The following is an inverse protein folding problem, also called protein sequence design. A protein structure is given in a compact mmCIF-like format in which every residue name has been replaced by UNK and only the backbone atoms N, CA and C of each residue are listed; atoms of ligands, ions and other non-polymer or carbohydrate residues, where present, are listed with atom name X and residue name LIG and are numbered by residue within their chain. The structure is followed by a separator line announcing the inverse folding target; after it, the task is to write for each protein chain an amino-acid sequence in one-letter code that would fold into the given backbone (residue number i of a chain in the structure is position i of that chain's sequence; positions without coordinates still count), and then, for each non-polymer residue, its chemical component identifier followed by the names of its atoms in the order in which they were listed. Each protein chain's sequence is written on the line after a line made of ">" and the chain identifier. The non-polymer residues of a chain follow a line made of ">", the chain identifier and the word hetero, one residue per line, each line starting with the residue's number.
data_IF_725477894020
#
_entry.id   IF_725477894020
#
_cell.length_a   1.000
_cell.length_b   1.000
_cell.length_c   1.000
_cell.angle_alpha   90.00
_cell.angle_beta   90.00
_cell.angle_gamma   90.00
#
_symmetry.space_group_name_H-M   'P 1'
#
loop_
_entity.id
_entity.type
_entity.pdbx_description
1 polymer ?
#
# COMPACT_ATOMS: atom_id res chain seq x y z
N UNK A 1 -0.94 4.53 -26.72
CA UNK A 1 0.05 3.52 -26.14
C UNK A 1 -0.60 2.27 -25.97
N UNK A 2 -1.74 1.47 -26.47
CA UNK A 2 -2.41 0.24 -27.14
C UNK A 2 -1.46 -0.44 -28.48
N UNK A 3 -0.72 0.73 -28.80
CA UNK A 3 -0.26 -0.25 -29.96
C UNK A 3 1.55 -0.75 -29.83
N UNK A 4 1.96 -0.23 -28.68
CA UNK A 4 3.28 -0.88 -28.56
C UNK A 4 2.70 -1.96 -27.25
N UNK A 5 2.16 -2.28 -26.87
CA UNK A 5 1.71 -3.64 -26.28
C UNK A 5 1.47 -4.25 -26.70
N UNK A 6 0.85 -4.58 -28.46
CA UNK A 6 0.62 -5.40 -29.36
C UNK A 6 1.70 -5.87 -29.91
N UNK A 7 2.63 -4.49 -30.27
CA UNK A 7 3.94 -5.32 -30.70
C UNK A 7 4.98 -5.68 -29.62
N UNK A 8 5.01 -5.83 -28.31
CA UNK A 8 5.82 -6.66 -27.62
C UNK A 8 5.02 -8.20 -27.56
N UNK A 9 3.97 -8.39 -27.99
CA UNK A 9 3.19 -9.53 -27.20
C UNK A 9 3.13 -10.51 -28.52
N UNK A 10 2.77 -9.88 -29.93
CA UNK A 10 3.03 -10.73 -31.06
C UNK A 10 3.72 -10.66 -31.67
N UNK A 11 4.47 -11.42 -31.86
CA UNK A 11 5.44 -11.89 -33.04
C UNK A 11 4.70 -12.51 -33.80
N UNK A 12 4.42 -11.89 -34.97
CA UNK A 12 3.73 -12.05 -36.21
C UNK A 12 4.63 -12.80 -37.05
N UNK A 13 4.06 -13.75 -36.95
CA UNK A 13 4.45 -15.28 -37.09
C UNK A 13 3.77 -14.65 -39.15
N UNK A 14 4.71 -14.73 -39.92
CA UNK A 14 4.77 -14.78 -41.23
C UNK A 14 3.31 -15.28 -41.56
N UNK A 15 2.41 -14.76 -42.69
CA UNK A 15 1.61 -15.64 -43.16
C UNK A 15 1.67 -16.30 -44.30
N UNK A 16 2.83 -16.00 -44.89
CA UNK A 16 2.54 -16.54 -46.40
C UNK A 16 3.40 -17.51 -46.10
N UNK A 17 2.17 -18.37 -47.09
CA UNK A 17 2.36 -19.39 -47.96
C UNK A 17 4.14 -20.41 -47.41
N UNK A 18 4.49 -21.40 -47.05
CA UNK A 18 5.75 -22.28 -47.30
C UNK A 18 6.59 -21.89 -48.43
N UNK A 19 7.85 -21.45 -48.60
CA UNK A 19 8.17 -21.10 -49.98
C UNK A 19 8.67 -22.39 -51.04
N UNK A 20 8.06 -22.28 -51.75
CA UNK A 20 8.06 -23.07 -53.18
C UNK A 20 9.60 -22.50 -53.68
N UNK A 21 10.07 -23.66 -53.85
CA UNK A 21 11.28 -23.66 -54.37
C UNK A 21 10.98 -23.68 -56.16
N UNK A 22 10.15 -24.66 -56.98
CA UNK A 22 9.36 -24.25 -58.06
C UNK A 22 9.34 -22.83 -58.66
N UNK A 23 8.49 -22.60 -58.02
CA UNK A 23 7.63 -21.38 -58.04
C UNK A 23 8.75 -19.86 -58.49
N UNK A 24 10.05 -20.14 -57.43
CA UNK A 24 10.91 -19.03 -57.41
C UNK A 24 11.86 -18.41 -58.76
N UNK A 25 11.22 -17.09 -59.31
CA UNK A 25 11.79 -15.85 -59.80
C UNK A 25 13.44 -16.10 -60.37
N UNK A 26 14.10 -16.26 -58.72
CA UNK A 26 15.11 -16.06 -58.98
C UNK A 26 15.89 -17.72 -58.63
N UNK A 27 15.92 -18.35 -59.53
CA UNK A 27 16.83 -19.80 -59.44
C UNK A 27 18.03 -20.13 -58.54
N UNK A 28 18.33 -20.52 -57.64
CA UNK A 28 19.36 -20.84 -56.98
C UNK A 28 20.19 -21.37 -57.96
N UNK A 29 21.62 -20.81 -58.36
CA UNK A 29 22.59 -21.96 -59.34
C UNK A 29 23.41 -22.79 -58.85
N UNK A 30 23.14 -23.11 -57.47
CA UNK A 30 24.02 -24.34 -57.24
C UNK A 30 22.39 -24.51 -55.87
N UNK A 31 21.93 -25.79 -55.98
CA UNK A 31 20.89 -26.53 -54.99
C UNK A 31 21.72 -26.17 -53.39
N UNK A 32 20.71 -25.21 -52.20
CA UNK A 32 21.41 -25.70 -51.23
C UNK A 32 19.92 -26.31 -50.68
N UNK A 33 20.29 -27.24 -49.50
CA UNK A 33 21.62 -27.73 -48.55
C UNK A 33 22.34 -28.33 -49.35
N UNK A 34 23.47 -28.83 -50.03
CA UNK A 34 24.78 -29.52 -50.46
C UNK A 34 24.19 -30.97 -49.50
N UNK A 35 24.51 -32.22 -50.64
CA UNK A 35 24.27 -33.58 -50.01
C UNK A 35 25.16 -33.68 -48.95
N UNK A 36 25.02 -33.85 -47.68
CA UNK A 36 26.19 -34.10 -46.69
C UNK A 36 26.28 -34.87 -46.59
N UNK A 37 25.79 -35.97 -47.12
CA UNK A 37 25.99 -37.80 -47.02
C UNK A 37 26.56 -38.33 -48.64
N UNK A 38 26.93 -37.25 -49.41
CA UNK A 38 27.48 -37.78 -50.76
C UNK A 38 29.71 -37.47 -50.40
N UNK A 39 29.43 -36.33 -49.47
CA UNK A 39 30.63 -35.36 -49.11
C UNK A 39 31.44 -36.37 -48.71
N UNK A 40 33.08 -36.15 -48.62
CA UNK A 40 34.02 -36.76 -47.79
C UNK A 40 33.89 -36.74 -46.09
N UNK A 41 33.61 -37.34 -45.31
CA UNK A 41 34.23 -36.65 -43.95
C UNK A 41 34.80 -35.51 -43.68
N UNK A 42 36.12 -35.45 -44.19
CA UNK A 42 36.73 -33.86 -44.20
C UNK A 42 36.31 -32.90 -44.41
N UNK A 43 35.80 -32.90 -45.34
CA UNK A 43 34.65 -31.89 -45.97
C UNK A 43 33.30 -31.24 -45.47
N UNK A 44 32.56 -32.76 -44.57
CA UNK A 44 31.21 -32.31 -43.90
C UNK A 44 31.84 -32.10 -42.67
N UNK A 45 32.88 -32.25 -41.64
CA UNK A 45 33.35 -31.70 -40.54
C UNK A 45 34.06 -29.99 -40.86
N UNK A 46 34.55 -29.54 -41.90
CA UNK A 46 34.17 -27.99 -42.19
C UNK A 46 33.15 -27.27 -42.09
N UNK A 47 32.38 -28.03 -43.03
CA UNK A 47 30.76 -27.33 -42.99
C UNK A 47 30.23 -27.20 -42.18
N UNK A 48 30.21 -28.71 -40.98
CA UNK A 48 29.54 -28.55 -39.77
C UNK A 48 30.50 -27.42 -38.28
N UNK A 49 31.23 -26.96 -38.75
CA UNK A 49 32.37 -26.04 -38.31
C UNK A 49 32.22 -24.58 -38.95
N UNK A 50 31.89 -24.67 -39.80
CA UNK A 50 31.62 -23.51 -40.35
C UNK A 50 29.49 -22.65 -39.48
N UNK A 51 29.35 -23.79 -39.74
CA UNK A 51 27.99 -23.55 -39.42
C UNK A 51 27.34 -23.44 -38.05
N UNK A 52 28.31 -24.62 -37.19
CA UNK A 52 28.28 -23.86 -35.47
C UNK A 52 28.63 -22.37 -35.25
N UNK A 53 30.16 -21.69 -35.95
CA UNK A 53 30.47 -20.54 -35.69
C UNK A 53 29.25 -19.49 -36.67
N UNK A 54 28.58 -19.80 -37.15
CA UNK A 54 28.12 -19.29 -37.90
C UNK A 54 26.37 -19.05 -36.97
N UNK A 55 26.21 -20.08 -36.47
CA UNK A 55 24.84 -20.20 -35.44
C UNK A 55 25.19 -19.27 -34.24
N UNK A 56 26.72 -19.48 -33.75
CA UNK A 56 27.09 -18.47 -32.85
C UNK A 56 26.79 -17.34 -32.76
N UNK A 57 27.38 -16.30 -33.81
CA UNK A 57 27.11 -15.42 -34.23
C UNK A 57 25.38 -15.14 -34.92
N UNK A 58 24.87 -15.99 -34.83
CA UNK A 58 23.52 -15.71 -35.64
C UNK A 58 22.42 -15.81 -34.23
N UNK A 59 22.94 -16.37 -33.31
CA UNK A 59 22.49 -16.10 -31.70
C UNK A 59 22.84 -15.45 -31.17
N UNK A 60 22.56 -13.86 -31.91
CA UNK A 60 22.76 -12.59 -30.98
C UNK A 60 22.15 -12.96 -29.78
N UNK A 61 22.80 -12.72 -29.14
CA UNK A 61 22.43 -12.43 -27.70
C UNK A 61 21.45 -11.60 -27.32
N UNK A 62 19.97 -12.18 -27.32
CA UNK A 62 19.25 -11.33 -27.08
C UNK A 62 19.40 -10.77 -25.48
N UNK A 63 20.70 -10.87 -24.64
CA UNK A 63 20.34 -10.31 -23.26
C UNK A 63 20.76 -9.27 -23.14
N UNK A 64 21.60 -8.16 -23.79
CA UNK A 64 21.51 -6.89 -23.55
C UNK A 64 20.21 -6.28 -23.98
N UNK A 65 19.52 -6.88 -24.82
CA UNK A 65 17.99 -5.85 -25.28
C UNK A 65 17.23 -6.20 -24.00
N UNK A 66 17.24 -7.39 -23.18
CA UNK A 66 16.50 -7.58 -22.12
C UNK A 66 16.94 -6.69 -20.59
N UNK A 67 18.00 -6.58 -20.65
CA UNK A 67 18.71 -5.84 -19.78
C UNK A 67 18.36 -4.29 -19.93
N UNK A 68 18.31 -3.61 -20.81
CA UNK A 68 18.25 -2.44 -21.38
C UNK A 68 16.91 -2.24 -20.97
N UNK A 69 16.07 -3.24 -21.54
CA UNK A 69 14.35 -3.13 -21.28
C UNK A 69 14.11 -3.39 -19.79
N UNK A 70 14.78 -4.28 -19.40
CA UNK A 70 14.10 -4.05 -17.53
C UNK A 70 15.19 -2.81 -17.13
N UNK A 71 15.85 -2.29 -17.52
CA UNK A 71 16.34 -1.04 -16.74
C UNK A 71 15.43 0.51 -17.54
N UNK A 72 14.90 -0.10 -18.60
CA UNK A 72 14.06 0.78 -18.68
C UNK A 72 12.93 1.42 -17.80
N UNK A 73 12.25 -0.23 -18.16
CA UNK A 73 10.85 0.28 -16.92
C UNK A 73 11.36 0.33 -15.84
N UNK A 74 12.15 -0.11 -15.00
CA UNK A 74 12.84 0.23 -13.75
C UNK A 74 12.61 1.77 -13.70
N UNK A 75 13.70 1.92 -14.60
CA UNK A 75 13.65 4.21 -14.48
C UNK A 75 12.59 4.94 -14.73
N UNK A 76 11.72 4.19 -15.69
CA UNK A 76 10.29 4.68 -15.34
C UNK A 76 9.33 4.58 -14.23
N UNK A 77 9.70 2.99 -13.61
CA UNK A 77 9.17 2.92 -12.45
C UNK A 77 9.25 3.78 -10.91
N UNK A 78 10.78 4.20 -11.26
CA UNK A 78 11.47 5.23 -10.30
C UNK A 78 10.80 5.90 -10.34
N UNK A 79 10.95 7.14 -11.51
CA UNK A 79 10.17 7.96 -11.92
C UNK A 79 8.47 8.40 -10.93
N UNK A 80 7.84 7.52 -11.60
CA UNK A 80 6.80 7.35 -10.44
C UNK A 80 6.63 6.79 -9.52
N UNK A 81 7.27 6.37 -8.83
CA UNK A 81 7.59 6.29 -7.17
C UNK A 81 7.99 7.74 -6.82
N UNK A 82 8.63 7.95 -7.43
CA UNK A 82 9.10 9.28 -6.49
C UNK A 82 8.54 10.06 -6.44
N UNK A 83 7.64 10.61 -8.15
CA UNK A 83 6.48 11.62 -8.47
C UNK A 83 5.68 11.23 -7.23
N UNK A 84 5.12 10.13 -6.83
CA UNK A 84 4.07 10.10 -6.58
C UNK A 84 4.15 10.03 -5.00
N UNK A 85 5.19 9.33 -4.05
CA UNK A 85 5.36 9.57 -3.26
C UNK A 85 6.57 10.46 -2.12
N UNK A 86 7.59 10.39 -2.92
CA UNK A 86 8.47 11.65 -2.55
C UNK A 86 8.73 13.13 -3.14
N UNK A 87 8.32 13.23 -4.04
CA UNK A 87 7.88 14.85 -4.56
C UNK A 87 7.03 15.35 -4.02
N UNK A 88 7.19 16.40 -3.81
CA UNK A 88 6.67 17.80 -2.68
C UNK A 88 5.87 18.54 -3.68
N UNK A 89 4.15 18.17 -4.35
CA UNK A 89 4.17 18.84 -5.40
C UNK A 89 3.39 20.24 -4.88
N UNK A 90 3.07 20.28 -2.95
CA UNK A 90 2.87 21.49 -2.79
C UNK A 90 3.52 22.93 -2.48
N UNK A 91 5.07 22.62 -2.36
CA UNK A 91 5.85 23.65 -3.45
C UNK A 91 6.01 23.68 -4.43
N UNK A 92 5.73 23.23 -5.50
CA UNK A 92 5.57 23.41 -6.71
C UNK A 92 5.66 24.80 -7.51
N UNK A 93 5.97 25.97 -8.36
CA UNK A 93 5.34 27.37 -8.73
C UNK A 93 4.19 26.83 -9.29
N UNK A 94 4.55 25.60 -10.04
CA UNK A 94 3.53 25.48 -11.32
C UNK A 94 2.08 24.79 -10.76
N UNK A 95 1.67 24.58 -9.54
CA UNK A 95 0.56 24.20 -9.14
C UNK A 95 -0.17 24.58 -9.55
N UNK A 96 -1.38 24.31 -10.00
CA UNK A 96 -2.81 25.34 -9.98
C UNK A 96 -3.17 25.68 -8.93
N UNK A 97 -3.34 24.55 -7.76
CA UNK A 97 -3.79 24.95 -6.18
C UNK A 97 -3.03 24.99 -5.38
N UNK A 98 -2.12 25.92 -5.26
CA UNK A 98 -1.09 25.94 -4.58
C UNK A 98 -1.61 25.49 -2.86
N UNK A 99 -0.61 24.78 -2.24
CA UNK A 99 -0.55 23.96 -0.60
C UNK A 99 -1.43 22.59 -0.84
N UNK A 100 -2.37 22.37 -2.24
CA UNK A 100 -2.22 20.73 -2.26
C UNK A 100 -1.44 19.97 -2.71
N UNK A 101 -1.57 18.82 -2.10
CA UNK A 101 -0.41 17.22 -2.93
C UNK A 101 -1.82 17.04 -3.67
N UNK A 102 -1.16 16.46 -4.86
CA UNK A 102 -1.83 15.64 -5.91
C UNK A 102 -1.51 14.22 -5.24
N UNK A 103 -2.10 13.24 -4.95
CA UNK A 103 -1.88 11.42 -4.61
C UNK A 103 -2.05 11.37 -3.01
N UNK A 104 -2.84 12.61 -2.17
CA UNK A 104 -2.72 12.75 -0.67
C UNK A 104 -3.50 10.92 -0.77
N UNK A 105 -4.74 10.89 -1.16
CA UNK A 105 -5.45 9.70 -1.25
C UNK A 105 -4.42 8.51 -1.16
N UNK A 106 -4.24 8.37 -2.45
CA UNK A 106 -2.65 7.31 -2.59
C UNK A 106 -1.97 7.30 -1.67
N UNK A 107 -1.24 7.82 -1.04
CA UNK A 107 -0.39 7.95 -0.31
C UNK A 107 -0.89 7.39 1.41
N UNK A 108 -2.48 7.99 1.49
CA UNK A 108 -2.26 7.81 2.68
C UNK A 108 -3.41 5.66 2.67
N UNK A 109 -3.62 5.57 1.59
CA UNK A 109 -4.29 4.23 1.81
C UNK A 109 -3.03 3.27 1.71
N UNK A 110 -1.77 3.70 0.85
CA UNK A 110 -0.37 2.80 0.78
C UNK A 110 0.18 3.10 2.58
N UNK A 111 -0.31 4.14 3.15
CA UNK A 111 0.25 4.07 5.13
C UNK A 111 -0.63 3.56 5.51
N UNK A 112 -1.94 3.07 5.32
CA UNK A 112 -2.65 2.44 6.12
C UNK A 112 -2.57 1.16 5.80
N UNK A 113 -1.74 0.73 4.82
CA UNK A 113 -1.77 -0.40 3.86
C UNK A 113 -0.19 -0.99 5.12
N UNK A 114 0.75 -0.28 4.84
CA UNK A 114 2.19 0.01 5.62
C UNK A 114 1.84 -0.73 6.97
N UNK A 115 1.74 0.77 7.56
CA UNK A 115 1.05 0.61 8.62
C UNK A 115 -0.09 -0.79 9.21
N UNK A 116 -0.93 -1.17 9.00
CA UNK A 116 -1.57 -2.33 8.96
C UNK A 116 -0.40 -3.72 8.86
N UNK A 117 0.69 -3.51 8.07
CA UNK A 117 1.82 -5.21 7.92
C UNK A 117 2.63 -5.00 8.45
N UNK A 118 3.50 -3.63 9.27
CA UNK A 118 4.45 -3.43 9.60
C UNK A 118 3.63 -3.21 11.28
N UNK A 119 2.28 -2.95 12.07
CA UNK A 119 2.13 -2.41 13.19
C UNK A 119 0.87 -3.64 13.59
N UNK A 120 1.66 -4.98 13.59
CA UNK A 120 0.80 -6.10 14.23
C UNK A 120 1.05 -5.90 15.84
N UNK A 121 1.53 -5.00 16.59
CA UNK A 121 1.48 -4.43 17.86
C UNK A 121 1.39 -3.43 18.36
N UNK A 122 0.43 -2.87 17.50
CA UNK A 122 0.10 -1.17 18.09
C UNK A 122 -1.11 -1.04 18.85
N UNK A 123 -0.92 -1.80 20.07
CA UNK A 123 -2.20 -2.05 20.87
C UNK A 123 -1.94 -1.32 21.80
N UNK A 124 -1.28 -0.58 21.98
CA UNK A 124 -0.29 0.52 23.46
C UNK A 124 -0.81 1.75 23.44
N UNK A 125 -1.71 2.41 22.02
CA UNK A 125 -1.67 3.93 21.73
C UNK A 125 -3.09 3.85 22.72
N UNK A 126 -4.01 3.25 21.86
CA UNK A 126 -5.58 3.17 21.89
C UNK A 126 -6.11 3.05 23.98
N UNK A 127 -5.22 2.34 24.54
CA UNK A 127 -5.56 1.56 25.62
C UNK A 127 -5.14 2.85 26.58
N UNK A 128 -3.91 3.86 26.47
CA UNK A 128 -3.69 4.78 27.70
C UNK A 128 -4.60 5.77 27.18
N UNK A 129 -5.19 6.49 25.73
CA UNK A 129 -5.71 7.02 25.73
C UNK A 129 -7.25 7.34 26.28
N UNK A 130 -7.35 5.65 26.45
CA UNK A 130 -8.96 5.00 27.09
C UNK A 130 -8.45 5.00 28.73
N UNK A 131 -7.58 5.02 29.53
CA UNK A 131 -7.42 4.89 30.58
C UNK A 131 -7.12 6.15 31.03
N UNK A 132 -6.76 7.19 30.44
CA UNK A 132 -6.54 9.07 30.56
C UNK A 132 -8.02 9.47 31.05
N UNK A 133 -8.71 9.11 29.58
CA UNK A 133 -10.64 9.35 29.69
C UNK A 133 -11.11 8.99 31.16
N UNK A 134 -10.83 7.50 31.63
CA UNK A 134 -11.71 7.16 32.48
C UNK A 134 -11.16 7.98 33.70
N UNK A 135 -9.23 8.09 33.80
CA UNK A 135 -9.07 8.87 35.16
C UNK A 135 -9.74 10.27 35.26
N UNK A 136 -9.68 10.97 34.09
CA UNK A 136 -10.39 12.53 34.06
C UNK A 136 -12.30 12.04 34.58
N UNK A 137 -12.48 11.12 33.91
CA UNK A 137 -14.22 10.95 34.25
C UNK A 137 -14.48 10.93 35.94
N UNK A 138 -13.60 9.86 36.56
CA UNK A 138 -13.08 9.48 37.91
C UNK A 138 -13.21 10.87 38.79
N UNK A 139 -12.02 11.55 38.62
CA UNK A 139 -11.39 13.04 39.07
C UNK A 139 -12.74 13.92 38.96
N UNK A 140 -13.65 14.20 37.66
CA UNK A 140 -15.09 14.73 37.93
C UNK A 140 -15.68 14.42 38.63
N UNK A 141 -16.10 13.12 38.93
CA UNK A 141 -16.74 12.62 39.55
C UNK A 141 -16.60 12.77 41.57
N UNK A 142 -15.28 12.66 41.47
CA UNK A 142 -15.33 13.06 43.23
C UNK A 142 -15.10 14.56 43.15
N UNK A 143 -14.95 15.45 42.46
CA UNK A 143 -14.71 16.65 42.80
C UNK A 143 -16.14 17.26 42.51
N UNK A 144 -17.13 16.58 41.56
CA UNK A 144 -18.90 16.63 42.02
C UNK A 144 -19.26 16.22 43.63
N UNK A 145 -18.87 15.08 44.05
CA UNK A 145 -19.05 14.82 45.51
C UNK A 145 -18.67 15.28 46.21
N UNK A 146 -17.31 16.05 46.13
CA UNK A 146 -17.03 17.46 47.19
C UNK A 146 -17.67 18.38 47.36
N UNK A 147 -18.06 19.01 46.23
CA UNK A 147 -18.87 20.18 46.13
C UNK A 147 -20.55 19.94 46.83
N UNK A 148 -21.25 19.17 46.61
CA UNK A 148 -22.39 18.39 46.99
C UNK A 148 -22.37 18.27 48.61
N UNK A 149 -21.07 17.57 48.62
CA UNK A 149 -20.98 18.20 50.58
C UNK A 149 -20.67 19.40 51.23
N UNK A 150 -19.98 20.17 50.28
CA UNK A 150 -19.88 21.49 50.48
C UNK A 150 -21.36 22.07 50.36
N UNK A 151 -22.26 21.90 49.68
CA UNK A 151 -23.17 22.92 49.28
C UNK A 151 -24.29 22.36 50.95
N UNK A 152 -23.87 21.10 50.73
CA UNK A 152 -25.09 20.46 52.37
C UNK A 152 -24.23 20.97 53.35
N UNK A 153 -23.26 21.18 53.84
CA UNK A 153 -22.90 21.30 54.99
C UNK A 153 -22.81 23.41 55.02
N UNK A 154 -23.26 24.33 54.30
CA UNK A 154 -23.26 25.43 53.96
C UNK A 154 -24.78 25.78 54.33
N UNK A 155 -25.19 25.33 53.53
CA UNK A 155 -26.97 24.80 54.20
C UNK A 155 -27.30 24.64 55.64
N UNK A 156 -26.61 24.61 56.47
CA UNK A 156 -26.76 23.70 58.44
C UNK A 156 -26.33 25.37 59.06
N UNK A 157 -25.11 25.98 58.43
CA UNK A 157 -24.49 26.45 59.30
C UNK A 157 -25.14 28.25 59.38
N UNK A 158 -26.11 28.62 58.24
CA UNK A 158 -27.10 29.64 58.43
C UNK A 158 -28.50 29.59 59.49
N UNK A 159 -28.63 28.28 59.87
CA UNK A 159 -30.41 28.34 60.84
C UNK A 159 -30.18 28.27 61.90
N UNK A 160 -31.03 28.91 62.54
CA UNK A 160 -31.46 29.62 63.87
C UNK A 160 -31.21 27.78 64.49
N UNK A 161 -30.34 27.62 65.87
CA UNK A 161 -31.02 25.96 66.62
C UNK A 161 -31.79 25.63 66.94
N UNK A 162 -33.04 26.08 66.68
CA UNK A 162 -34.53 25.85 66.92
C UNK A 162 -35.04 24.98 65.37
N UNK A 163 -34.71 25.56 64.51
CA UNK A 163 -34.73 24.91 62.79
C UNK A 163 -33.74 23.68 62.52
N UNK A 164 -32.18 23.82 62.76
CA UNK A 164 -31.83 22.63 63.11
C UNK A 164 -32.53 21.32 63.88
N UNK A 165 -33.06 21.33 65.20
CA UNK A 165 -33.75 20.52 65.24
C UNK A 165 -34.76 19.79 64.73
N UNK A 166 -35.71 20.67 64.27
CA UNK A 166 -36.65 20.43 63.21
C UNK A 166 -36.14 19.27 62.47
N UNK A 167 -35.19 20.10 61.65
CA UNK A 167 -34.54 19.20 60.50
C UNK A 167 -34.34 18.13 60.57
N UNK A 168 -33.39 17.70 61.84
CA UNK A 168 -33.01 16.44 62.22
C UNK A 168 -34.00 15.94 62.49
N UNK A 169 -35.06 16.14 63.15
CA UNK A 169 -36.37 15.23 63.53
C UNK A 169 -37.05 14.89 62.31
N UNK A 170 -37.28 15.63 60.83
CA UNK A 170 -37.71 15.71 59.93
C UNK A 170 -36.87 14.34 59.42
N UNK A 171 -34.97 14.46 59.28
CA UNK A 171 -34.43 13.56 58.55
C UNK A 171 -34.63 11.85 59.62
N UNK A 172 -34.79 12.21 60.89
CA UNK A 172 -34.57 10.77 61.49
C UNK A 172 -36.47 10.07 61.52
N UNK A 173 -37.22 11.01 61.03
CA UNK A 173 -38.46 10.37 60.04
C UNK A 173 -38.50 9.88 59.26
N UNK A 174 -37.53 10.25 58.40
CA UNK A 174 -37.35 9.73 56.98
C UNK A 174 -36.84 8.60 56.88
N UNK A 175 -35.87 8.77 57.53
CA UNK A 175 -35.02 7.33 57.87
C UNK A 175 -36.01 6.08 58.41
N UNK A 176 -36.98 6.22 59.65
CA UNK A 176 -37.72 5.04 59.97
C UNK A 176 -38.62 4.74 59.36
N UNK A 177 -38.95 5.56 58.13
CA UNK A 177 -40.09 5.59 57.01
C UNK A 177 -39.60 4.41 55.99
N UNK A 178 -38.31 4.67 55.83
CA UNK A 178 -37.58 4.11 55.01
C UNK A 178 -37.23 2.79 55.98
N UNK A 179 -36.72 2.56 56.94
CA UNK A 179 -36.84 1.43 57.37
C UNK A 179 -37.75 0.49 57.92
N UNK A 180 -38.74 1.46 57.91
CA UNK A 180 -40.03 0.67 58.15
C UNK A 180 -40.96 -0.36 57.14
N UNK A 181 -40.45 0.60 55.76
CA UNK A 181 -40.62 -0.62 54.57
C UNK A 181 -39.98 -1.29 54.10
N UNK A 182 -39.21 -2.17 55.09
CA UNK A 182 -38.26 -3.18 54.72
C UNK A 182 -38.34 -4.30 56.09
N UNK A 183 -39.66 -4.50 57.15
CA UNK A 183 -39.81 -5.28 57.49
C UNK A 183 -40.92 -5.98 57.04
#
# INVERSE_FOLDING_TARGET
>A
MLQLIRRLLGRQRSTLPPFDFARNRYKAKKEWPPNLRELTERQQFRFERKYKRRLRMKSIKPAWNKWTTIVQWSLIGWVLVYGVFWYDFAKDPMNPRPGEQPFKGIRAWMKSWTDSFWSHTSGSGSREENLRRLESTEVESEKAKERASETATTGFTSLNPAQVQAKLRDQEIARDRAQGFYR
#
